data_IF_230300009640
#
_entry.id   IF_230300009640
#
_cell.length_a   1.000
_cell.length_b   1.000
_cell.length_c   1.000
_cell.angle_alpha   90.00
_cell.angle_beta   90.00
_cell.angle_gamma   90.00
#
_symmetry.space_group_name_H-M   'P 1'
#
loop_
_entity.id
_entity.type
_entity.pdbx_description
1 polymer ?
#
# COMPACT_ATOMS: atom_id res chain seq x y z
N UNK A 1 -7.55 18.79 11.29
CA UNK A 1 -8.62 19.54 11.50
C UNK A 1 -9.02 19.67 13.02
N UNK A 2 -8.22 18.08 13.59
CA UNK A 2 -8.53 18.27 15.38
C UNK A 2 -8.14 18.99 15.96
N UNK A 3 -6.91 19.49 15.55
CA UNK A 3 -5.97 20.58 16.19
C UNK A 3 -6.20 21.82 15.79
N UNK A 4 -7.09 22.34 14.69
CA UNK A 4 -6.78 23.80 13.84
C UNK A 4 -7.98 23.93 13.61
N UNK A 5 -8.91 24.60 14.56
CA UNK A 5 -9.79 25.15 14.65
C UNK A 5 -10.64 26.24 13.83
N UNK A 6 -11.97 25.73 12.56
CA UNK A 6 -12.06 26.52 11.54
C UNK A 6 -11.13 26.03 10.55
N UNK A 7 -10.03 24.88 10.11
CA UNK A 7 -9.38 24.74 8.74
C UNK A 7 -10.21 24.46 8.18
N UNK A 8 -10.28 24.66 6.85
CA UNK A 8 -10.96 24.91 5.70
C UNK A 8 -9.90 23.14 4.42
N UNK A 9 -10.11 21.90 4.50
CA UNK A 9 -9.57 21.21 3.83
C UNK A 9 -10.61 20.91 2.28
N UNK A 10 -9.39 20.64 1.19
CA UNK A 10 -9.55 20.79 0.13
C UNK A 10 -8.80 19.70 -0.55
N UNK A 11 -9.58 18.08 -1.39
CA UNK A 11 -9.09 17.47 -1.56
C UNK A 11 -9.12 18.04 -3.24
N UNK A 12 -8.13 18.25 -4.41
CA UNK A 12 -7.89 18.18 -5.81
C UNK A 12 -7.21 17.46 -6.24
N UNK A 13 -8.07 16.87 -7.20
CA UNK A 13 -7.55 15.59 -8.29
C UNK A 13 -7.98 15.58 -9.38
N UNK A 14 -8.31 14.39 -10.41
CA UNK A 14 -8.78 14.23 -11.38
C UNK A 14 -9.80 13.66 -10.83
N UNK A 15 -10.16 12.77 -9.91
CA UNK A 15 -11.07 11.83 -9.41
C UNK A 15 -11.20 12.19 -7.83
N UNK A 16 -12.27 11.99 -7.81
CA UNK A 16 -12.30 12.10 -6.29
C UNK A 16 -12.20 10.94 -5.02
N UNK A 17 -11.82 9.80 -5.68
CA UNK A 17 -11.08 8.06 -5.43
C UNK A 17 -12.53 7.28 -4.71
N UNK A 18 -13.23 8.58 -3.36
CA UNK A 18 -14.16 7.45 -2.95
C UNK A 18 -14.54 8.80 -2.23
N UNK A 19 -15.54 9.42 -2.90
CA UNK A 19 -16.38 10.68 -2.32
C UNK A 19 -17.34 10.64 -0.92
N UNK A 20 -17.48 9.08 -0.48
CA UNK A 20 -18.35 8.97 0.65
C UNK A 20 -17.35 9.50 1.97
N UNK A 21 -15.84 8.96 1.45
CA UNK A 21 -14.79 8.85 2.60
C UNK A 21 -14.69 10.50 2.68
N UNK A 22 -14.38 11.35 1.49
CA UNK A 22 -14.49 12.46 1.67
C UNK A 22 -15.61 13.67 2.54
N UNK A 23 -16.44 13.27 2.26
CA UNK A 23 -17.65 13.94 2.71
C UNK A 23 -17.90 13.45 4.32
N UNK A 24 -17.53 12.08 4.81
CA UNK A 24 -17.09 12.17 6.13
C UNK A 24 -16.32 12.74 6.90
N UNK A 25 -15.02 12.98 6.14
CA UNK A 25 -13.96 13.74 6.66
C UNK A 25 -13.93 14.85 6.38
N UNK A 26 -15.28 15.62 5.99
CA UNK A 26 -15.28 17.24 5.70
C UNK A 26 -14.53 17.75 4.60
N UNK A 27 -13.62 17.27 3.35
CA UNK A 27 -13.05 17.66 2.78
C UNK A 27 -13.86 17.87 1.34
N UNK A 28 -13.31 18.81 1.12
CA UNK A 28 -14.13 19.53 -0.01
C UNK A 28 -13.31 18.90 -1.69
N UNK A 29 -13.94 18.92 -2.00
CA UNK A 29 -13.66 18.02 -3.50
C UNK A 29 -13.60 19.22 -4.92
N UNK A 30 -12.21 18.97 -5.52
CA UNK A 30 -12.34 20.42 -6.71
C UNK A 30 -11.62 19.47 -7.64
N UNK A 31 -12.48 19.01 -8.48
CA UNK A 31 -12.09 18.14 -9.67
C UNK A 31 -10.92 19.53 -10.43
N UNK A 32 -9.79 19.29 -11.18
CA UNK A 32 -8.86 19.65 -12.00
C UNK A 32 -8.64 18.68 -12.93
N UNK A 33 -8.68 18.79 -14.41
CA UNK A 33 -8.13 17.95 -15.30
C UNK A 33 -6.05 17.67 -15.41
N UNK A 34 -6.12 16.25 -15.36
CA UNK A 34 -5.03 16.00 -15.40
C UNK A 34 -4.51 15.03 -16.58
N UNK A 35 -3.09 14.83 -16.62
CA UNK A 35 -2.39 14.02 -17.95
C UNK A 35 -1.65 13.23 -17.12
N UNK A 36 -1.51 12.09 -17.67
CA UNK A 36 -0.48 11.20 -17.56
C UNK A 36 0.79 10.99 -18.30
N UNK A 37 2.11 11.61 -18.37
CA UNK A 37 3.10 11.29 -18.95
C UNK A 37 3.90 9.86 -18.35
N UNK A 38 3.64 9.38 -19.90
CA UNK A 38 4.34 7.77 -19.62
C UNK A 38 5.25 8.18 -20.44
N UNK A 39 6.34 7.18 -20.06
CA UNK A 39 8.09 6.74 -20.10
C UNK A 39 7.95 6.14 -21.68
N UNK A 40 7.38 5.72 -22.29
CA UNK A 40 6.61 5.16 -23.98
C UNK A 40 6.32 5.55 -24.55
N UNK A 41 6.83 5.78 -26.04
CA UNK A 41 5.81 6.43 -27.44
C UNK A 41 4.44 5.88 -27.10
N UNK A 42 3.53 6.98 -26.90
CA UNK A 42 2.01 7.02 -26.90
C UNK A 42 1.70 8.20 -27.82
N UNK A 43 0.64 7.83 -28.85
CA UNK A 43 -0.29 9.19 -29.07
C UNK A 43 -1.07 9.73 -27.74
N UNK A 44 -1.61 9.32 -26.74
CA UNK A 44 -1.99 9.64 -25.43
C UNK A 44 -1.18 10.93 -24.86
N UNK A 45 0.84 10.56 -25.53
CA UNK A 45 1.14 11.67 -24.67
C UNK A 45 0.74 12.93 -25.14
N UNK A 46 0.58 12.91 -26.45
CA UNK A 46 -0.10 14.60 -27.07
C UNK A 46 -1.23 15.30 -26.53
N UNK A 47 -1.98 14.22 -26.02
CA UNK A 47 -3.64 14.78 -25.33
C UNK A 47 -3.84 14.79 -24.33
N UNK A 48 -2.26 14.30 -23.81
CA UNK A 48 -2.10 14.26 -22.16
C UNK A 48 -1.37 15.60 -21.51
N UNK A 49 -0.49 16.01 -22.35
CA UNK A 49 -0.02 16.86 -22.80
C UNK A 49 -1.06 18.42 -22.63
N UNK A 50 -2.02 18.42 -23.67
CA UNK A 50 -3.10 19.52 -23.67
C UNK A 50 -4.00 19.54 -21.97
N UNK A 51 -4.12 18.09 -21.70
CA UNK A 51 -4.83 18.37 -20.39
C UNK A 51 -4.16 18.77 -19.16
N UNK A 52 -2.80 18.32 -19.12
CA UNK A 52 -1.85 19.03 -18.19
C UNK A 52 -1.91 20.40 -18.48
N UNK A 53 -1.82 21.11 -19.83
CA UNK A 53 -1.97 22.58 -19.98
C UNK A 53 -3.66 23.24 -19.56
N UNK A 54 -4.50 22.68 -19.84
CA UNK A 54 -5.62 23.01 -19.52
C UNK A 54 -5.83 22.91 -18.11
N UNK A 55 -5.30 21.83 -17.32
CA UNK A 55 -5.24 21.31 -15.91
C UNK A 55 -4.35 22.70 -14.81
N UNK A 56 -3.61 22.90 -15.73
CA UNK A 56 -2.67 23.88 -14.94
C UNK A 56 -3.47 25.13 -14.81
N UNK A 57 -4.24 25.50 -15.87
CA UNK A 57 -4.82 26.93 -16.21
C UNK A 57 -6.00 26.67 -15.10
N UNK A 58 -6.88 25.16 -15.40
CA UNK A 58 -8.16 25.26 -14.42
C UNK A 58 -7.43 25.33 -12.45
N UNK A 59 -6.67 24.76 -12.72
CA UNK A 59 -5.99 24.28 -11.42
C UNK A 59 -5.21 26.10 -10.56
N UNK A 60 -5.02 26.56 -11.30
CA UNK A 60 -4.67 28.21 -11.30
C UNK A 60 -5.66 29.30 -11.12
N UNK A 61 -7.22 29.22 -11.32
CA UNK A 61 -8.09 29.71 -11.55
C UNK A 61 -8.45 29.39 -10.04
N UNK A 62 -8.78 27.97 -9.73
CA UNK A 62 -9.19 27.45 -8.55
C UNK A 62 -8.62 27.83 -7.40
N UNK A 63 -6.89 27.78 -7.08
CA UNK A 63 -6.09 27.57 -6.46
C UNK A 63 -5.79 29.16 -6.06
N UNK A 64 -6.54 30.38 -6.84
CA UNK A 64 -6.84 31.74 -6.95
C UNK A 64 -7.51 32.17 -5.90
N UNK A 65 -8.82 31.17 -6.30
CA UNK A 65 -10.02 31.76 -5.75
C UNK A 65 -10.22 30.99 -4.50
N UNK A 66 -9.39 29.74 -3.87
CA UNK A 66 -9.64 29.23 -2.40
C UNK A 66 -8.38 30.10 -1.83
N UNK A 67 -7.52 30.43 -2.38
CA UNK A 67 -5.89 30.46 -1.90
C UNK A 67 -5.36 30.21 -0.63
N UNK A 68 -4.97 29.07 -1.00
CA UNK A 68 -4.81 27.95 0.64
C UNK A 68 -3.47 28.34 1.80
N UNK A 69 -3.46 28.41 2.41
CA UNK A 69 -2.31 28.69 3.37
C UNK A 69 -0.92 27.82 2.73
N UNK A 70 -1.60 26.37 2.39
CA UNK A 70 -0.75 25.27 2.27
C UNK A 70 -0.49 24.53 1.48
N UNK A 71 -0.35 24.41 0.54
CA UNK A 71 -0.38 22.79 -0.50
C UNK A 71 0.38 21.90 0.16
N UNK A 72 -0.17 20.81 0.72
CA UNK A 72 -0.20 19.36 0.55
C UNK A 72 -0.51 18.36 -0.38
N UNK A 73 0.84 17.83 -0.51
CA UNK A 73 0.93 16.65 -1.59
C UNK A 73 1.52 15.59 -1.40
N UNK A 74 0.98 13.89 -1.64
CA UNK A 74 1.81 13.00 -1.54
C UNK A 74 2.46 12.62 -2.94
N UNK A 75 2.00 13.13 -4.07
CA UNK A 75 2.72 12.88 -4.98
C UNK A 75 1.84 12.43 -6.10
N UNK A 76 2.48 11.73 -7.17
CA UNK A 76 2.29 11.40 -8.47
C UNK A 76 1.48 12.11 -9.71
N UNK A 77 1.16 12.01 -10.72
CA UNK A 77 0.84 12.77 -12.14
C UNK A 77 -0.36 13.20 -11.71
N UNK A 78 -1.47 13.26 -10.94
CA UNK A 78 -2.88 14.09 -10.93
C UNK A 78 -2.32 15.00 -9.98
N UNK A 79 -1.14 14.99 -8.88
CA UNK A 79 -0.44 16.42 -8.04
C UNK A 79 -0.38 17.27 -8.61
N UNK A 80 0.48 17.17 -10.15
CA UNK A 80 1.30 18.15 -10.45
C UNK A 80 1.21 19.66 -10.94
N UNK A 81 -0.66 19.83 -11.43
CA UNK A 81 -1.30 20.84 -11.97
C UNK A 81 -1.51 21.77 -10.55
N UNK A 82 -1.83 21.10 -9.29
CA UNK A 82 -2.08 21.92 -8.17
C UNK A 82 -0.62 22.67 -7.60
N UNK A 83 0.75 21.25 -7.85
CA UNK A 83 1.76 22.05 -6.98
C UNK A 83 2.47 22.86 -7.76
N UNK A 84 2.78 23.28 -9.43
CA UNK A 84 2.97 24.28 -10.48
C UNK A 84 2.17 25.22 -10.40
N UNK A 85 1.31 25.11 -9.81
CA UNK A 85 0.39 26.58 -9.36
C UNK A 85 0.21 27.04 -8.34
N UNK A 86 0.80 26.02 -6.90
CA UNK A 86 1.29 26.45 -5.55
C UNK A 86 2.49 27.58 -6.02
N UNK A 87 2.90 27.00 -6.55
CA UNK A 87 4.51 27.33 -7.07
C UNK A 87 4.90 28.90 -7.93
N UNK A 88 3.77 28.93 -8.70
CA UNK A 88 3.24 30.24 -9.15
C UNK A 88 2.61 31.31 -8.07
N UNK A 89 1.74 31.16 -7.54
CA UNK A 89 1.35 31.71 -6.25
C UNK A 89 1.82 32.12 -5.02
N UNK A 90 3.26 31.56 -5.29
CA UNK A 90 3.93 31.14 -3.93
C UNK A 90 3.67 30.61 -2.75
N UNK A 91 2.38 30.13 -2.87
CA UNK A 91 1.81 29.25 -1.45
C UNK A 91 2.81 28.05 -1.30
N UNK A 92 3.24 27.83 -0.25
CA UNK A 92 3.86 27.03 0.74
C UNK A 92 3.56 25.73 0.14
N UNK A 93 4.75 24.55 -0.98
CA UNK A 93 4.33 23.47 -0.56
C UNK A 93 5.02 22.27 0.17
N UNK A 94 3.96 21.23 1.34
CA UNK A 94 4.83 20.55 1.81
C UNK A 94 4.56 18.92 0.97
N UNK A 95 5.33 18.15 0.92
CA UNK A 95 5.35 17.06 0.14
C UNK A 95 5.20 15.60 0.95
N UNK A 96 4.93 14.79 0.59
CA UNK A 96 4.89 13.29 1.20
C UNK A 96 5.68 12.63 0.51
N UNK A 97 7.04 11.68 0.57
CA UNK A 97 7.13 10.49 -0.06
C UNK A 97 7.10 9.50 0.80
N UNK A 98 5.91 8.39 -0.29
CA UNK A 98 6.01 7.24 0.54
C UNK A 98 6.78 5.89 0.11
N UNK A 99 7.63 6.36 -1.33
CA UNK A 99 8.40 5.25 -1.79
C UNK A 99 10.33 5.54 -1.10
N UNK A 100 10.62 4.57 -1.28
CA UNK A 100 11.49 4.40 -1.12
C UNK A 100 12.75 5.49 -1.76
N UNK A 101 12.25 5.60 -3.25
CA UNK A 101 12.87 6.39 -4.19
C UNK A 101 11.83 7.40 -4.80
N UNK A 102 12.41 8.29 -4.95
CA UNK A 102 10.23 9.38 -5.34
C UNK A 102 10.33 9.42 -6.46
N UNK A 103 8.68 9.52 -6.81
CA UNK A 103 8.31 9.71 -8.22
C UNK A 103 8.73 11.18 -8.73
N UNK A 104 8.38 11.06 -9.95
CA UNK A 104 8.99 12.43 -10.51
C UNK A 104 8.72 13.54 -10.17
N UNK A 105 7.22 13.76 -9.76
CA UNK A 105 6.69 14.98 -9.16
C UNK A 105 7.10 15.56 -8.29
N UNK A 106 7.45 14.15 -7.02
CA UNK A 106 8.04 14.66 -6.05
C UNK A 106 9.45 15.26 -5.78
N UNK A 107 10.34 14.26 -7.03
CA UNK A 107 11.79 14.74 -7.39
C UNK A 107 11.83 16.14 -7.79
N UNK A 108 10.97 16.43 -8.56
CA UNK A 108 10.77 17.91 -8.90
C UNK A 108 10.29 19.53 -7.52
N UNK A 109 9.23 18.37 -7.24
CA UNK A 109 8.57 19.44 -6.29
C UNK A 109 9.34 19.45 -4.97
N UNK A 110 10.79 18.94 -5.09
CA UNK A 110 11.26 18.89 -3.90
C UNK A 110 12.23 20.03 -3.90
N UNK A 111 12.93 20.30 -5.27
CA UNK A 111 13.76 21.42 -5.39
C UNK A 111 13.24 22.67 -4.71
N UNK A 112 11.99 23.22 -4.05
CA UNK A 112 11.16 24.16 -3.82
C UNK A 112 10.43 24.29 -2.66
N UNK A 113 9.98 22.82 -2.13
CA UNK A 113 9.29 22.46 -1.40
C UNK A 113 9.58 23.30 -0.05
N UNK A 114 8.83 23.82 1.10
CA UNK A 114 9.48 24.41 2.34
C UNK A 114 9.81 22.86 3.23
N UNK A 115 8.79 21.97 2.84
CA UNK A 115 9.29 21.12 3.65
C UNK A 115 8.95 19.30 2.91
N UNK A 116 9.69 18.41 3.31
CA UNK A 116 9.60 17.14 2.57
C UNK A 116 9.23 16.13 3.75
N UNK A 117 8.18 15.23 3.51
CA UNK A 117 8.37 14.10 4.64
C UNK A 117 8.88 12.85 4.16
N UNK A 118 9.40 11.99 4.37
CA UNK A 118 9.56 10.87 4.06
C UNK A 118 9.34 9.38 4.53
N UNK A 119 8.58 8.74 3.69
CA UNK A 119 8.35 7.37 4.85
C UNK A 119 9.33 6.21 4.97
N UNK A 120 10.48 6.42 3.83
CA UNK A 120 11.67 5.55 3.83
C UNK A 120 12.89 6.53 4.21
N UNK A 121 13.65 5.99 5.02
CA UNK A 121 15.08 7.32 5.56
C UNK A 121 15.77 6.99 4.52
N UNK A 122 15.89 6.22 3.09
CA UNK A 122 16.94 6.43 1.91
C UNK A 122 16.04 7.38 0.81
N UNK A 123 14.95 7.26 1.25
CA UNK A 123 14.16 8.51 0.15
C UNK A 123 14.93 10.13 0.67
N UNK A 124 15.24 9.93 1.63
CA UNK A 124 15.70 11.54 2.25
C UNK A 124 17.00 12.18 1.61
N UNK A 125 17.78 10.86 0.86
CA UNK A 125 19.19 11.49 -0.30
C UNK A 125 19.07 11.76 -0.80
N UNK A 126 17.77 12.02 -1.43
CA UNK A 126 17.11 12.32 -2.88
C UNK A 126 16.39 14.63 -2.68
N UNK A 127 16.62 14.76 -1.28
CA UNK A 127 16.16 15.63 -1.43
C UNK A 127 17.35 16.50 -0.37
N UNK A 128 17.00 17.83 -0.63
CA UNK A 128 17.90 19.32 0.08
C UNK A 128 17.88 18.72 1.75
N UNK A 129 18.85 18.24 2.58
CA UNK A 129 18.92 18.10 3.82
C UNK A 129 18.05 18.67 4.86
N UNK A 130 18.26 20.09 4.71
CA UNK A 130 17.46 21.20 5.48
C UNK A 130 15.82 21.09 5.45
N UNK A 131 15.54 20.73 4.80
CA UNK A 131 14.24 20.79 4.46
C UNK A 131 13.29 19.27 4.80
N UNK A 132 14.16 18.07 4.64
CA UNK A 132 13.76 16.71 4.67
C UNK A 132 13.25 16.18 6.19
N UNK A 133 12.15 15.59 6.78
CA UNK A 133 12.36 14.93 7.65
C UNK A 133 11.97 13.38 7.49
N UNK A 134 12.27 12.18 7.99
CA UNK A 134 11.69 11.08 8.23
C UNK A 134 10.79 10.96 9.34
N UNK A 135 9.32 10.94 8.85
CA UNK A 135 8.05 11.11 9.59
C UNK A 135 7.29 9.80 9.31
N UNK A 136 8.05 8.75 8.84
CA UNK A 136 7.07 7.28 8.45
C UNK A 136 6.34 7.50 7.80
N UNK A 137 5.25 6.45 7.14
CA UNK A 137 4.08 6.54 6.86
C UNK A 137 2.69 6.49 7.32
N UNK A 138 1.89 7.82 7.26
CA UNK A 138 0.90 7.61 7.59
C UNK A 138 -0.22 6.40 7.67
N UNK A 139 -0.30 5.81 8.76
CA UNK A 139 -1.07 4.51 8.81
C UNK A 139 -2.38 4.52 9.13
N UNK A 140 -3.61 4.52 8.64
CA UNK A 140 -4.86 4.37 8.84
C UNK A 140 -5.11 3.77 10.61
N UNK A 141 -5.56 4.55 11.51
CA UNK A 141 -5.86 4.50 12.61
C UNK A 141 -6.96 3.43 13.12
N UNK A 142 -8.33 2.84 12.36
CA UNK A 142 -8.73 2.03 12.36
C UNK A 142 -8.24 0.17 12.54
N UNK A 143 -6.84 0.58 11.68
CA UNK A 143 -6.02 -0.71 11.60
C UNK A 143 -4.53 -1.12 12.39
N UNK A 144 -4.07 0.15 12.68
CA UNK A 144 -2.87 0.62 13.24
C UNK A 144 -2.89 -0.34 14.60
N UNK A 145 -4.07 -1.02 14.97
CA UNK A 145 -3.49 -1.94 16.49
C UNK A 145 -4.49 -2.80 15.87
N UNK A 146 -3.72 -3.99 15.50
CA UNK A 146 -4.22 -5.82 15.35
C UNK A 146 -5.65 -5.88 16.58
N UNK A 147 -6.81 -6.69 16.16
CA UNK A 147 -7.81 -7.00 17.21
C UNK A 147 -7.25 -7.79 17.88
N UNK A 148 -7.85 -8.00 19.13
CA UNK A 148 -7.25 -9.27 19.82
C UNK A 148 -7.81 -10.59 19.38
N UNK A 149 -6.77 -11.37 19.19
CA UNK A 149 -7.00 -12.83 18.43
C UNK A 149 -8.04 -13.66 18.99
N UNK A 150 -8.34 -13.60 20.39
CA UNK A 150 -9.54 -14.42 20.17
C UNK A 150 -10.77 -13.88 19.87
N UNK A 151 -10.76 -12.75 19.81
CA UNK A 151 -12.32 -11.88 18.97
C UNK A 151 -12.30 -12.25 17.29
N UNK A 152 -10.39 -12.46 16.91
CA UNK A 152 -10.53 -12.36 15.57
C UNK A 152 -11.05 -14.35 14.67
N UNK A 153 -10.04 -14.96 16.00
CA UNK A 153 -10.34 -16.09 15.86
C UNK A 153 -12.11 -16.83 15.77
N UNK A 154 -13.12 -15.77 16.05
CA UNK A 154 -14.20 -15.96 16.64
C UNK A 154 -14.78 -15.62 15.32
N UNK A 155 -14.43 -14.37 14.72
CA UNK A 155 -15.39 -13.27 13.73
C UNK A 155 -14.68 -14.30 12.40
N UNK A 156 -13.94 -15.28 12.09
CA UNK A 156 -13.74 -15.77 10.82
C UNK A 156 -13.82 -17.13 10.97
N UNK A 157 -14.41 -17.41 12.22
CA UNK A 157 -14.43 -19.08 12.85
C UNK A 157 -13.53 -19.74 12.33
N UNK A 158 -11.94 -19.56 13.27
CA UNK A 158 -10.78 -19.96 12.67
C UNK A 158 -10.81 -21.30 14.01
N UNK A 159 -10.03 -22.22 13.93
CA UNK A 159 -9.65 -22.81 14.62
C UNK A 159 -8.64 -22.33 15.13
N UNK A 160 -8.23 -22.20 16.98
CA UNK A 160 -7.64 -21.36 17.57
C UNK A 160 -6.12 -21.51 17.98
N UNK A 161 -5.27 -22.66 17.60
CA UNK A 161 -3.94 -22.80 17.79
C UNK A 161 -3.35 -23.21 16.67
N UNK A 162 -3.95 -23.19 14.92
CA UNK A 162 -3.39 -23.28 13.88
C UNK A 162 -2.85 -21.83 13.06
N UNK A 163 -1.74 -21.40 12.58
CA UNK A 163 -1.29 -20.92 12.51
C UNK A 163 -2.21 -19.72 10.99
N UNK A 164 -1.97 -18.87 10.72
CA UNK A 164 -2.87 -18.44 10.08
C UNK A 164 -1.96 -17.58 9.00
N UNK A 165 -1.92 -17.80 7.60
CA UNK A 165 -1.34 -17.11 6.45
C UNK A 165 -2.21 -15.88 5.93
N UNK A 166 -1.98 -14.96 6.29
CA UNK A 166 -2.94 -13.38 5.65
C UNK A 166 -2.28 -13.47 4.18
N UNK A 167 -2.76 -13.02 3.32
CA UNK A 167 -2.37 -12.55 1.74
C UNK A 167 -3.26 -11.53 1.33
N UNK A 168 -2.47 -10.52 0.75
CA UNK A 168 -2.77 -9.41 0.94
C UNK A 168 -2.73 -9.06 -0.39
N UNK A 169 -3.47 -9.25 -1.94
CA UNK A 169 -3.08 -8.97 -3.01
C UNK A 169 -3.13 -7.38 -3.71
N UNK A 170 -3.94 -6.77 -2.62
CA UNK A 170 -4.49 -5.05 -2.58
C UNK A 170 -5.68 -5.46 -3.67
N UNK A 171 -6.11 -3.81 -3.56
CA UNK A 171 -7.33 -3.56 -3.90
C UNK A 171 -7.92 -3.99 -5.27
N UNK A 172 -6.72 -4.37 -6.41
CA UNK A 172 -6.81 -4.58 -7.74
C UNK A 172 -6.61 -5.74 -8.27
N UNK A 173 -5.97 -6.81 -6.76
CA UNK A 173 -5.31 -8.07 -6.21
C UNK A 173 -4.06 -8.24 -7.71
N UNK A 174 -3.58 -9.33 -7.03
CA UNK A 174 -2.13 -9.92 -7.73
C UNK A 174 -2.62 -11.27 -8.47
N UNK A 175 -2.97 -11.37 -9.84
CA UNK A 175 -3.03 -12.79 -10.21
C UNK A 175 -1.79 -13.59 -9.94
N UNK A 176 -0.86 -13.29 -9.94
CA UNK A 176 0.84 -13.94 -9.72
C UNK A 176 0.66 -14.37 -8.73
N UNK A 177 0.02 -13.40 -7.15
CA UNK A 177 0.19 -14.39 -6.16
C UNK A 177 -0.99 -15.16 -5.81
N UNK A 178 -2.44 -14.69 -6.29
CA UNK A 178 -3.67 -15.79 -6.10
C UNK A 178 -3.07 -16.56 -6.95
N UNK A 179 -2.59 -17.19 -7.90
CA UNK A 179 -2.30 -18.37 -8.89
C UNK A 179 -0.76 -19.01 -8.04
N UNK A 180 0.05 -18.60 -7.44
CA UNK A 180 0.87 -19.15 -6.71
C UNK A 180 0.33 -19.92 -4.96
N UNK A 181 -0.37 -18.97 -4.55
CA UNK A 181 -1.30 -19.27 -3.50
C UNK A 181 -2.31 -20.53 -3.97
N UNK A 182 -2.87 -20.48 -4.89
CA UNK A 182 -3.98 -21.61 -5.58
C UNK A 182 -3.29 -22.94 -5.24
N UNK A 183 -2.08 -23.15 -6.02
CA UNK A 183 -1.26 -23.92 -6.61
C UNK A 183 -0.59 -24.75 -5.25
N UNK A 184 -0.51 -23.85 -3.76
CA UNK A 184 0.27 -24.21 -2.91
C UNK A 184 -1.03 -24.75 -1.84
N UNK A 185 -2.22 -24.06 -1.80
CA UNK A 185 -3.25 -24.71 -1.12
C UNK A 185 -3.23 -25.98 -0.60
N UNK A 186 -3.66 -27.28 -1.67
CA UNK A 186 -3.32 -28.59 -1.04
C UNK A 186 -2.17 -28.88 -0.02
N UNK A 187 -1.13 -28.09 0.24
CA UNK A 187 -0.25 -28.22 0.79
C UNK A 187 -0.49 -27.64 2.27
N UNK A 188 -0.57 -26.01 2.10
CA UNK A 188 -0.72 -25.10 2.94
C UNK A 188 -2.02 -25.30 4.23
N UNK A 189 -3.08 -26.07 3.48
CA UNK A 189 -4.60 -26.26 4.39
C UNK A 189 -3.95 -27.64 5.67
N UNK A 190 -3.31 -28.07 5.37
CA UNK A 190 -2.53 -29.45 6.12
C UNK A 190 -2.43 -28.58 7.34
N UNK A 191 -1.54 -28.06 7.55
CA UNK A 191 -0.63 -27.05 8.38
C UNK A 191 -1.26 -25.76 9.08
N UNK A 192 -1.87 -24.71 7.92
CA UNK A 192 -2.04 -23.75 7.82
C UNK A 192 -3.45 -23.21 8.13
N UNK A 193 -4.07 -22.46 8.68
CA UNK A 193 -5.57 -21.90 7.91
C UNK A 193 -4.98 -20.69 7.02
N UNK A 194 -5.73 -20.09 5.95
CA UNK A 194 -5.32 -19.15 4.91
C UNK A 194 -6.81 -17.90 4.76
N UNK A 195 -6.50 -17.04 5.12
CA UNK A 195 -7.02 -15.55 4.49
C UNK A 195 -6.36 -14.89 3.62
N UNK A 196 -7.29 -14.85 2.45
CA UNK A 196 -6.93 -14.67 1.24
C UNK A 196 -7.49 -13.54 0.31
N UNK A 197 -7.16 -12.43 0.56
CA UNK A 197 -7.95 -11.24 0.13
C UNK A 197 -6.92 -11.31 -1.93
N UNK A 198 -8.02 -11.51 -2.54
CA UNK A 198 -8.00 -11.79 -3.77
C UNK A 198 -8.08 -10.80 -4.84
N UNK A 199 -8.72 -9.94 -4.50
CA UNK A 199 -8.84 -8.69 -5.16
C UNK A 199 -10.71 -8.87 -5.81
N UNK A 200 -11.37 -7.70 -5.97
CA UNK A 200 -12.68 -8.00 -6.62
C UNK A 200 -13.00 -8.37 -7.84
N UNK A 201 -11.63 -7.83 -8.89
CA UNK A 201 -11.64 -8.91 -10.32
C UNK A 201 -11.41 -9.67 -10.44
N UNK A 202 -10.67 -10.38 -9.41
CA UNK A 202 -10.17 -11.82 -9.52
C UNK A 202 -11.07 -12.88 -8.35
N UNK A 203 -12.13 -11.96 -7.28
CA UNK A 203 -12.39 -13.07 -6.31
C UNK A 203 -13.31 -14.27 -7.11
N UNK A 204 -14.11 -14.32 -7.76
CA UNK A 204 -14.63 -15.10 -8.54
C UNK A 204 -14.31 -16.30 -8.86
N UNK A 205 -13.38 -15.98 -9.89
CA UNK A 205 -12.38 -17.25 -10.39
C UNK A 205 -11.37 -18.14 -9.33
N UNK A 206 -11.06 -17.01 -8.42
CA UNK A 206 -10.42 -17.50 -7.27
C UNK A 206 -10.58 -18.67 -6.62
N UNK A 207 -11.98 -17.79 -6.37
CA UNK A 207 -13.26 -18.92 -5.43
C UNK A 207 -13.38 -20.12 -5.92
N UNK A 208 -13.86 -20.34 -7.57
CA UNK A 208 -14.12 -21.39 -8.09
C UNK A 208 -12.96 -22.23 -8.73
N UNK A 209 -11.79 -22.23 -8.95
CA UNK A 209 -10.40 -22.47 -8.56
C UNK A 209 -10.19 -23.20 -6.96
N UNK A 210 -9.98 -22.63 -6.20
CA UNK A 210 -10.28 -23.16 -5.02
C UNK A 210 -11.08 -23.93 -4.48
N UNK A 211 -11.94 -23.96 -5.37
CA UNK A 211 -13.36 -25.12 -4.57
C UNK A 211 -12.72 -26.35 -5.08
N UNK A 212 -12.15 -26.28 -6.61
CA UNK A 212 -12.09 -27.53 -7.59
C UNK A 212 -10.17 -28.16 -6.57
N UNK A 213 -9.56 -27.14 -6.61
CA UNK A 213 -8.22 -27.77 -6.26
C UNK A 213 -8.37 -28.27 -4.71
N UNK A 214 -9.19 -27.90 -4.16
CA UNK A 214 -9.55 -28.44 -2.25
C UNK A 214 -11.02 -29.49 -2.41
N UNK A 215 -11.60 -29.95 -3.74
CA UNK A 215 -12.61 -30.71 -3.64
C UNK A 215 -12.60 -32.21 -2.60
N UNK A 216 -11.45 -32.40 -2.64
CA UNK A 216 -11.11 -33.89 -1.86
C UNK A 216 -10.13 -33.73 -0.22
N UNK A 217 -10.11 -32.57 -0.33
CA UNK A 217 -9.20 -32.03 0.88
C UNK A 217 -10.23 -31.94 2.20
N UNK A 218 -10.16 -32.92 3.02
CA UNK A 218 -10.49 -32.80 4.24
C UNK A 218 -10.38 -31.55 5.13
N UNK A 219 -9.53 -30.60 4.83
CA UNK A 219 -9.12 -28.94 5.49
C UNK A 219 -10.03 -28.16 4.55
N UNK A 220 -10.39 -28.56 3.85
CA UNK A 220 -10.58 -27.20 2.55
C UNK A 220 -11.50 -26.02 3.47
N UNK A 221 -12.21 -25.86 4.39
CA UNK A 221 -12.83 -25.39 5.50
C UNK A 221 -11.85 -24.12 6.21
N UNK A 222 -10.41 -24.43 6.01
CA UNK A 222 -9.23 -23.80 6.24
C UNK A 222 -8.50 -22.39 5.07
N UNK A 223 -9.61 -22.35 3.92
CA UNK A 223 -9.21 -21.55 3.48
C UNK A 223 -9.98 -20.69 3.34
N UNK A 224 -10.26 -19.52 3.73
CA UNK A 224 -11.12 -18.13 3.52
C UNK A 224 -11.06 -17.28 2.44
N UNK A 225 -11.65 -17.48 1.21
CA UNK A 225 -11.03 -16.04 0.11
C UNK A 225 -11.98 -14.94 0.09
N UNK A 226 -11.34 -13.66 -0.15
CA UNK A 226 -12.49 -12.58 0.52
C UNK A 226 -12.16 -11.59 -0.76
N UNK A 227 -13.08 -10.83 -1.08
CA UNK A 227 -12.67 -9.80 -2.75
C UNK A 227 -12.06 -8.58 -1.89
N UNK A 228 -12.04 -7.91 -1.13
CA UNK A 228 -11.50 -7.31 -0.41
C UNK A 228 -11.40 -7.15 1.13
N UNK A 229 -10.61 -6.52 1.86
CA UNK A 229 -10.82 -6.69 3.32
C UNK A 229 -10.88 -5.24 3.66
N UNK A 230 -12.47 -4.44 3.52
CA UNK A 230 -12.26 -3.23 4.40
C UNK A 230 -12.12 -3.59 6.16
N UNK A 231 -11.70 -2.12 6.54
CA UNK A 231 -10.82 -2.12 7.96
C UNK A 231 -10.89 -2.79 8.80
N UNK A 232 -12.59 -3.07 9.60
CA UNK A 232 -12.82 -4.15 10.35
C UNK A 232 -12.13 -5.39 10.03
N UNK A 233 -12.69 -5.63 8.80
CA UNK A 233 -12.30 -7.14 8.71
C UNK A 233 -10.47 -7.47 8.62
N UNK A 234 -10.04 -6.18 8.04
CA UNK A 234 -8.43 -6.18 7.78
C UNK A 234 -7.59 -6.16 9.59
N UNK A 235 -8.66 -5.26 10.11
CA UNK A 235 -7.80 -5.32 11.56
C UNK A 235 -8.13 -6.95 12.23
N UNK A 236 -8.78 -7.26 12.00
CA UNK A 236 -9.34 -8.99 12.58
C UNK A 236 -8.24 -9.62 11.55
N UNK A 237 -8.19 -9.78 10.77
CA UNK A 237 -6.95 -10.76 9.73
C UNK A 237 -5.72 -10.39 10.06
N UNK A 238 -5.58 -9.42 10.77
CA UNK A 238 -4.10 -8.32 11.14
C UNK A 238 -4.07 -9.34 12.53
N UNK A 239 -4.88 -9.41 13.54
CA UNK A 239 -4.95 -9.94 14.89
C UNK A 239 -5.06 -11.20 14.77
N UNK A 240 -5.07 -12.33 14.39
CA UNK A 240 -4.77 -13.96 13.89
C UNK A 240 -3.40 -14.42 13.04
N UNK A 241 -3.10 -13.01 12.29
CA UNK A 241 -2.08 -13.32 10.98
C UNK A 241 -0.60 -13.66 11.70
N UNK A 242 -0.10 -14.95 11.76
CA UNK A 242 1.23 -15.74 12.15
C UNK A 242 2.24 -15.27 10.38
N UNK A 243 1.49 -14.72 9.89
CA UNK A 243 2.84 -14.82 8.15
C UNK A 243 1.68 -14.09 7.34
N UNK A 244 2.05 -12.70 6.87
CA UNK A 244 1.81 -11.57 5.58
C UNK A 244 2.51 -11.76 4.33
N UNK A 245 1.49 -12.43 3.33
CA UNK A 245 2.05 -12.29 2.12
C UNK A 245 1.33 -10.81 1.59
N UNK A 246 2.13 -9.90 0.83
CA UNK A 246 1.83 -9.05 0.59
C UNK A 246 2.56 -8.38 -0.78
N UNK A 247 2.26 -7.36 -1.25
CA UNK A 247 2.91 -6.59 -2.36
C UNK A 247 3.66 -5.52 -1.40
N UNK A 248 4.80 -4.47 -1.99
CA UNK A 248 5.95 -4.18 -1.47
C UNK A 248 5.44 -2.14 -1.88
N UNK A 249 3.90 -2.62 -1.49
CA UNK A 249 3.84 -0.85 -1.46
C UNK A 249 3.00 -0.31 0.06
N UNK A 250 2.11 0.51 0.26
CA UNK A 250 1.96 1.17 1.46
C UNK A 250 1.94 0.63 2.25
N UNK A 251 0.87 -0.69 2.19
CA UNK A 251 0.49 -1.56 3.36
C UNK A 251 1.82 -2.58 3.56
N UNK A 252 3.09 -2.45 3.11
CA UNK A 252 4.06 -2.89 4.55
C UNK A 252 4.28 -1.64 5.81
N UNK A 253 3.59 -0.64 5.85
CA UNK A 253 4.23 -0.06 6.85
C UNK A 253 2.66 -0.45 7.95
N UNK A 254 1.67 -0.73 7.27
CA UNK A 254 0.64 -1.25 8.32
C UNK A 254 0.94 -2.94 8.71
N UNK A 255 1.51 -3.54 8.18
CA UNK A 255 2.09 -4.65 8.24
C UNK A 255 3.32 -4.38 9.75
N UNK A 256 4.24 -3.55 9.01
CA UNK A 256 4.81 -3.11 9.96
C UNK A 256 4.70 -3.22 11.31
N UNK A 257 3.52 -2.11 11.49
CA UNK A 257 2.81 -1.61 12.81
C UNK A 257 2.11 -2.78 14.07
N UNK A 258 2.01 -3.94 12.79
CA UNK A 258 1.20 -5.32 13.31
C UNK A 258 2.45 -5.76 13.99
N UNK A 259 4.01 -5.52 13.73
CA UNK A 259 4.62 -6.66 14.16
C UNK A 259 4.83 -7.86 13.52
N UNK A 260 4.03 -8.30 12.26
CA UNK A 260 3.86 -9.42 11.66
C UNK A 260 4.88 -9.99 10.84
N UNK A 261 5.72 -10.88 10.66
CA UNK A 261 6.87 -10.99 9.69
C UNK A 261 6.13 -11.53 8.22
N UNK A 262 6.24 -10.74 7.58
CA UNK A 262 6.07 -11.06 5.76
C UNK A 262 6.63 -11.26 4.87
N UNK A 263 6.47 -12.50 3.78
CA UNK A 263 6.90 -12.33 2.52
C UNK A 263 6.22 -11.04 1.64
N UNK A 264 6.90 -10.35 1.06
CA UNK A 264 6.83 -9.47 0.18
C UNK A 264 7.32 -9.82 -1.38
N UNK A 265 6.55 -9.74 -2.24
CA UNK A 265 6.50 -10.14 -3.45
C UNK A 265 6.47 -8.69 -4.43
N UNK A 266 7.32 -7.87 -5.05
CA UNK A 266 7.66 -6.71 -5.55
C UNK A 266 6.96 -6.98 -6.88
N UNK A 267 6.37 -5.98 -7.44
CA UNK A 267 5.69 -5.77 -9.12
C UNK A 267 6.95 -5.72 -9.70
N UNK A 268 7.58 -6.71 -11.06
CA UNK A 268 8.63 -6.19 -11.62
C UNK A 268 8.38 -5.64 -12.63
N UNK A 269 8.63 -4.67 -13.59
CA UNK A 269 8.93 -3.88 -14.50
C UNK A 269 7.79 -2.96 -14.04
N UNK A 270 7.93 -2.13 -13.04
CA UNK A 270 6.94 -0.47 -12.86
C UNK A 270 8.34 0.13 -13.01
N UNK A 271 7.29 1.57 -13.60
CA UNK A 271 8.17 2.55 -13.86
C UNK A 271 8.91 2.98 -12.47
N UNK A 272 10.25 2.83 -12.33
CA UNK A 272 11.73 3.36 -10.91
C UNK A 272 11.75 2.22 -10.28
N UNK A 273 11.16 1.14 -10.09
CA UNK A 273 11.13 -0.35 -9.45
C UNK A 273 10.86 -0.01 -8.10
N UNK A 274 9.54 1.46 -8.05
CA UNK A 274 9.48 1.27 -6.62
C UNK A 274 9.09 0.10 -5.67
N UNK A 275 8.14 -0.57 -5.81
CA UNK A 275 8.01 -1.50 -4.85
C UNK A 275 9.23 -2.60 -4.51
N UNK A 276 10.47 -2.94 -5.65
CA UNK A 276 11.28 -3.42 -5.47
C UNK A 276 12.38 -3.12 -4.28
N UNK A 277 12.25 -1.65 -4.55
CA UNK A 277 13.54 -0.84 -3.61
C UNK A 277 12.86 -0.79 -2.40
N UNK A 278 11.78 -0.74 -2.16
CA UNK A 278 10.49 -1.25 -0.74
C UNK A 278 10.67 -2.26 0.08
N UNK A 279 10.86 -3.23 -0.92
CA UNK A 279 10.78 -4.66 -0.69
C UNK A 279 11.84 -4.96 0.34
N UNK A 280 13.49 -4.77 -0.43
CA UNK A 280 14.91 -4.76 -0.16
C UNK A 280 15.58 -3.94 0.87
N UNK A 281 14.54 -2.58 1.03
CA UNK A 281 14.85 -1.63 2.47
C UNK A 281 14.05 -2.14 3.52
N UNK A 282 13.22 -3.23 3.58
CA UNK A 282 12.71 -3.35 4.65
C UNK A 282 13.38 -4.80 4.97
N UNK A 283 13.70 -5.76 3.81
CA UNK A 283 14.40 -7.05 4.15
C UNK A 283 15.62 -6.62 4.62
N UNK A 284 16.51 -5.73 4.62
CA UNK A 284 17.47 -4.94 4.81
C UNK A 284 17.53 -4.62 6.53
N UNK A 285 16.31 -4.32 7.36
CA UNK A 285 16.28 -4.08 8.27
C UNK A 285 15.71 -5.35 8.90
N UNK A 286 15.82 -6.91 7.96
CA UNK A 286 15.34 -7.93 9.00
C UNK A 286 14.25 -8.23 8.89
N UNK A 287 13.46 -7.30 8.53
CA UNK A 287 11.95 -7.50 9.09
C UNK A 287 10.42 -8.31 8.03
N UNK A 288 11.19 -8.76 6.72
CA UNK A 288 10.84 -9.18 5.61
C UNK A 288 11.48 -10.16 4.90
N UNK A 289 10.99 -11.38 4.54
CA UNK A 289 11.86 -11.99 3.46
C UNK A 289 11.13 -11.42 2.21
N UNK A 290 11.98 -11.37 1.11
CA UNK A 290 11.52 -10.90 -0.58
C UNK A 290 11.90 -12.46 -1.22
N UNK A 291 10.41 -12.45 -2.14
CA UNK A 291 10.29 -13.24 -3.51
C UNK A 291 9.86 -12.22 -4.68
N UNK A 292 11.00 -12.47 -5.53
CA UNK A 292 10.52 -11.72 -6.79
C UNK A 292 9.70 -12.74 -7.67
N UNK A 293 8.80 -11.46 -8.65
CA UNK A 293 7.62 -12.28 -9.17
C UNK A 293 8.36 -13.31 -9.86
N UNK A 294 9.52 -13.25 -10.62
CA UNK A 294 10.14 -14.54 -11.66
C UNK A 294 10.46 -15.55 -10.66
N UNK A 295 10.48 -15.68 -9.45
CA UNK A 295 11.22 -16.64 -9.07
C UNK A 295 9.58 -17.53 -7.80
N UNK A 296 8.24 -16.50 -8.14
CA UNK A 296 7.34 -17.17 -7.19
C UNK A 296 6.36 -18.20 -8.23
N UNK A 297 6.80 -19.34 -7.05
CA UNK A 297 6.07 -20.36 -7.16
C UNK A 297 5.29 -21.25 -6.17
N UNK A 298 4.41 -22.15 -6.55
CA UNK A 298 3.51 -22.77 -4.93
C UNK A 298 5.18 -23.44 -4.30
N UNK A 299 6.41 -24.00 -4.64
CA UNK A 299 6.86 -24.52 -3.83
C UNK A 299 7.80 -23.33 -3.17
N UNK A 300 8.18 -22.73 -3.50
CA UNK A 300 9.33 -21.47 -3.51
C UNK A 300 8.70 -20.83 -2.10
N UNK A 301 6.95 -20.55 -2.26
CA UNK A 301 6.29 -19.97 -1.41
C UNK A 301 5.84 -20.61 0.11
N UNK A 302 5.48 -21.93 -0.43
CA UNK A 302 5.45 -22.96 1.02
C UNK A 302 6.51 -22.93 1.89
N UNK A 303 8.13 -23.16 0.58
CA UNK A 303 9.17 -23.93 1.80
C UNK A 303 9.71 -22.47 2.27
N UNK A 304 9.41 -21.32 1.79
CA UNK A 304 9.27 -19.87 2.51
C UNK A 304 8.51 -19.87 3.74
N UNK A 305 6.93 -19.97 3.50
CA UNK A 305 6.16 -20.19 4.69
C UNK A 305 6.85 -20.71 5.65
N UNK A 306 7.03 -21.98 5.63
CA UNK A 306 7.85 -22.83 6.59
C UNK A 306 9.03 -22.57 6.68
N UNK A 307 9.55 -22.26 6.45
CA UNK A 307 11.25 -21.47 6.96
C UNK A 307 10.87 -20.64 8.17
N UNK A 308 10.24 -19.55 7.74
CA UNK A 308 9.70 -18.54 8.56
C UNK A 308 9.22 -18.85 9.99
N UNK A 309 8.25 -19.72 9.76
CA UNK A 309 7.11 -20.20 10.77
C UNK A 309 7.92 -21.47 11.31
N UNK A 310 8.28 -22.27 11.29
CA UNK A 310 9.26 -23.41 11.64
C UNK A 310 10.46 -23.03 12.85
N UNK A 311 11.26 -21.34 12.08
CA UNK A 311 12.21 -20.59 12.65
C UNK A 311 11.64 -19.67 14.13
N UNK A 312 11.34 -20.77 15.09
CA UNK A 312 11.09 -19.50 16.51
C UNK A 312 11.68 -18.17 16.36
N UNK A 313 12.79 -18.42 16.77
CA UNK A 313 13.87 -17.73 17.02
C UNK A 313 14.27 -16.31 15.61
N UNK A 314 13.88 -17.04 14.46
CA UNK A 314 14.02 -15.82 13.67
C UNK A 314 12.75 -15.34 13.07
N UNK A 315 11.47 -16.17 13.58
CA UNK A 315 10.39 -15.34 13.53
C UNK A 315 10.34 -14.09 14.72
N UNK A 316 10.46 -14.33 16.05
CA UNK A 316 10.79 -13.54 16.94
C UNK A 316 11.59 -12.09 16.58
N UNK A 317 12.50 -12.39 16.58
CA UNK A 317 13.68 -11.56 15.20
C UNK A 317 12.80 -10.87 14.28
N UNK A 318 12.35 -10.90 13.56
CA UNK A 318 11.66 -10.26 12.53
C UNK A 318 10.50 -9.88 12.17
N UNK A 319 9.50 -10.17 13.82
CA UNK A 319 8.67 -9.78 14.29
C UNK A 319 9.07 -8.55 15.09
N UNK A 320 10.25 -8.36 15.65
CA UNK A 320 10.44 -7.37 16.11
C UNK A 320 11.05 -6.05 15.09
N UNK A 321 11.81 -6.71 14.23
CA UNK A 321 12.04 -5.67 13.57
C UNK A 321 11.05 -5.12 12.86
N UNK A 322 10.26 -5.95 12.65
CA UNK A 322 9.26 -5.13 11.39
C UNK A 322 8.73 -3.68 12.56
N UNK A 323 8.48 -4.37 13.47
CA UNK A 323 7.74 -3.38 14.28
C UNK A 323 8.69 -2.01 14.62
N UNK A 324 10.18 -2.29 14.72
CA UNK A 324 11.27 -1.26 14.98
C UNK A 324 11.16 -0.49 13.49
N UNK A 325 10.56 -0.87 12.60
CA UNK A 325 10.28 -0.20 11.45
C UNK A 325 9.27 0.71 10.83
N UNK A 326 8.42 0.57 11.66
CA UNK A 326 7.68 1.70 12.12
C UNK A 326 7.77 2.67 12.77
N UNK A 327 7.53 4.06 12.16
CA UNK A 327 7.99 5.24 12.99
C UNK A 327 6.67 6.31 13.16
#
# INVERSE_FOLDING_TARGET
RENILGAKLYYISDSPYDKEMLFENGLLYEEISTGKMRTYFSFKNLTDLFKIFFGAINALFKMFSIYPDVVFSKGGYASFPAIFTARILRIPVVIHESDSAPGRVNKWAGHFAKKVAVSFLEAADYFPKKNVAWTGQPIRTEIEHPAQQKEALQYFKLEGEMPVILVLGGSQGAELINNAVLDALPRLVNNYQVIHQTGVRNFKIVAERAEVVLADNKYKLRYLSMPFLDPLPLKMAAGVATIVISRAGSMLFEIASWGVPSILIPITNTNMDHQKKNAFNYARAGACSVVEEMNMTANILSSEIERITGDKKGYEVMAQNAKAFNK
#
